data_IF_501722217687
#
_entry.id   IF_501722217687
#
_cell.length_a   1.000
_cell.length_b   1.000
_cell.length_c   1.000
_cell.angle_alpha   90.00
_cell.angle_beta   90.00
_cell.angle_gamma   90.00
#
_symmetry.space_group_name_H-M   'P 1'
#
loop_
_entity.id
_entity.type
_entity.pdbx_description
1 polymer ?
#
# COMPACT_ATOMS: atom_id res chain seq x y z
N UNK A 1 9.85 10.38 1.19
CA UNK A 1 8.71 10.98 1.80
C UNK A 1 9.14 12.65 1.62
N UNK A 2 8.45 13.52 1.31
CA UNK A 2 8.37 15.22 0.89
C UNK A 2 7.46 15.31 1.99
N UNK A 3 8.56 16.63 2.26
CA UNK A 3 7.95 17.61 3.38
C UNK A 3 6.78 18.60 2.66
N UNK A 4 5.37 18.21 3.58
CA UNK A 4 3.96 19.18 2.52
C UNK A 4 3.30 18.55 1.66
N UNK A 5 3.87 16.76 1.22
CA UNK A 5 3.13 16.25 0.22
C UNK A 5 1.40 15.63 0.67
N UNK A 6 0.84 15.96 -0.27
CA UNK A 6 -0.63 15.92 -0.02
C UNK A 6 -1.16 14.52 -0.68
N UNK A 7 -0.28 14.44 -1.99
CA UNK A 7 -0.90 13.38 -2.55
C UNK A 7 -0.27 12.09 -2.10
N UNK A 8 -0.70 10.52 -2.80
CA UNK A 8 0.42 9.68 -2.88
C UNK A 8 1.77 9.61 -3.14
N UNK A 9 2.68 8.80 -2.39
CA UNK A 9 3.92 8.53 -3.21
C UNK A 9 4.07 8.10 -4.63
N UNK A 10 5.32 8.60 -5.35
CA UNK A 10 5.29 8.61 -7.03
C UNK A 10 5.37 7.02 -7.16
N UNK A 11 4.69 6.53 -8.39
CA UNK A 11 4.39 5.03 -8.11
C UNK A 11 5.83 4.43 -8.64
N UNK A 12 6.06 3.08 -8.03
CA UNK A 12 6.81 2.43 -8.48
C UNK A 12 6.41 0.93 -9.02
N UNK A 13 5.41 0.63 -9.11
CA UNK A 13 4.60 -0.69 -9.71
C UNK A 13 3.43 -0.47 -10.39
N UNK A 14 3.27 -1.17 -11.82
CA UNK A 14 1.53 -0.59 -12.49
C UNK A 14 1.08 -0.79 -11.84
N UNK A 15 0.54 -1.37 -10.53
CA UNK A 15 -0.58 -1.84 -9.40
C UNK A 15 -1.09 -0.51 -8.45
N UNK A 16 0.40 -0.17 -8.19
CA UNK A 16 -0.15 1.52 -7.45
C UNK A 16 -0.51 2.41 -8.22
N UNK A 17 -0.23 2.52 -9.75
CA UNK A 17 -0.61 3.40 -10.68
C UNK A 17 -1.73 3.51 -10.93
N UNK A 18 -2.32 2.13 -10.69
CA UNK A 18 -3.89 1.59 -10.60
C UNK A 18 -4.43 2.20 -9.53
N UNK A 19 -4.24 2.06 -8.34
CA UNK A 19 -4.42 2.21 -7.18
C UNK A 19 -4.59 4.19 -7.33
N UNK A 20 -3.52 4.94 -7.82
CA UNK A 20 -3.59 6.22 -7.80
C UNK A 20 -4.76 6.92 -8.92
N UNK A 21 -5.35 5.90 -9.99
CA UNK A 21 -5.89 6.21 -11.07
C UNK A 21 -7.12 6.04 -10.16
N UNK A 22 -7.39 5.04 -9.66
CA UNK A 22 -8.74 4.88 -8.72
C UNK A 22 -8.66 5.90 -7.44
N UNK A 23 -7.72 5.93 -6.55
CA UNK A 23 -8.18 6.67 -5.43
C UNK A 23 -8.67 7.78 -6.34
N UNK A 24 -8.07 8.84 -7.24
CA UNK A 24 -8.14 9.38 -8.04
C UNK A 24 -9.44 9.95 -8.56
N UNK A 25 -10.13 8.99 -9.30
CA UNK A 25 -11.78 8.90 -9.45
C UNK A 25 -12.80 8.66 -8.44
N UNK A 26 -12.23 7.89 -7.46
CA UNK A 26 -13.09 8.04 -6.49
C UNK A 26 -13.28 9.35 -5.26
N UNK A 27 -12.12 9.97 -5.15
CA UNK A 27 -11.94 11.23 -4.54
C UNK A 27 -12.90 12.20 -5.18
N UNK A 28 -12.63 11.92 -7.00
CA UNK A 28 -13.71 13.28 -7.55
C UNK A 28 -14.82 12.89 -7.29
N UNK A 29 -15.61 11.87 -7.38
CA UNK A 29 -17.28 11.55 -6.81
C UNK A 29 -17.19 11.83 -5.05
N UNK A 30 -16.31 11.77 -4.27
CA UNK A 30 -16.56 11.98 -2.87
C UNK A 30 -16.53 13.62 -2.33
N UNK A 31 -15.90 14.15 -3.23
CA UNK A 31 -15.60 15.60 -3.48
C UNK A 31 -16.97 16.54 -4.07
N UNK A 32 -17.61 15.37 -5.41
CA UNK A 32 -18.55 16.18 -5.98
C UNK A 32 -19.77 16.24 -4.87
N UNK A 33 -20.24 14.80 -4.31
CA UNK A 33 -21.37 14.90 -3.08
C UNK A 33 -20.97 15.38 -2.07
N UNK A 34 -19.84 16.11 -1.60
CA UNK A 34 -19.50 16.85 -0.40
C UNK A 34 -19.97 18.07 -0.73
N UNK A 35 -19.20 18.60 -2.21
CA UNK A 35 -19.51 20.29 -2.24
C UNK A 35 -21.52 20.13 -2.23
N UNK A 36 -21.83 19.37 -3.21
CA UNK A 36 -23.63 19.21 -3.16
C UNK A 36 -23.88 19.89 -2.13
N UNK A 37 -23.67 18.40 -0.74
CA UNK A 37 -24.68 18.70 0.70
C UNK A 37 -23.90 20.02 1.11
N UNK A 38 -22.79 20.30 0.86
CA UNK A 38 -22.49 21.59 1.30
C UNK A 38 -22.85 22.71 1.02
N UNK A 39 -23.28 22.87 -0.52
CA UNK A 39 -24.24 23.74 -1.00
C UNK A 39 -25.47 24.30 -0.77
N UNK A 40 -26.27 22.74 -0.03
CA UNK A 40 -27.39 22.58 0.13
C UNK A 40 -27.60 22.85 1.51
N UNK A 41 -26.35 22.28 2.43
CA UNK A 41 -26.79 23.00 3.70
C UNK A 41 -26.43 24.87 3.95
N UNK A 42 -25.56 25.55 3.01
CA UNK A 42 -25.84 26.85 2.93
C UNK A 42 -27.02 27.65 2.65
N UNK A 43 -27.64 26.95 1.54
CA UNK A 43 -29.05 27.36 0.80
C UNK A 43 -29.62 27.77 1.94
N UNK A 44 -30.38 26.04 2.67
CA UNK A 44 -31.13 25.95 3.79
C UNK A 44 -30.83 26.86 4.82
N UNK A 45 -29.50 27.18 5.39
CA UNK A 45 -29.36 28.24 6.62
C UNK A 45 -29.72 29.73 5.82
N UNK A 46 -29.50 29.96 4.48
CA UNK A 46 -29.58 31.20 4.07
C UNK A 46 -31.17 31.62 3.70
N UNK A 47 -32.21 30.63 3.59
CA UNK A 47 -33.28 30.82 3.30
C UNK A 47 -34.13 31.46 4.42
N UNK A 48 -34.45 32.51 3.74
CA UNK A 48 -36.06 33.36 4.85
C UNK A 48 -37.11 32.59 4.92
N UNK A 49 -37.61 31.59 4.12
CA UNK A 49 -38.56 31.66 3.89
C UNK A 49 -38.61 30.00 5.23
N UNK A 50 -39.63 30.03 5.87
CA UNK A 50 -39.71 28.70 7.22
C UNK A 50 -40.73 28.09 6.71
N UNK A 51 -41.13 26.76 6.80
CA UNK A 51 -42.45 25.87 7.37
C UNK A 51 -41.90 25.03 8.37
N UNK A 52 -42.92 24.88 9.35
CA UNK A 52 -43.15 23.97 10.40
C UNK A 52 -43.38 22.36 10.24
N UNK A 53 -44.14 22.47 9.46
CA UNK A 53 -44.88 21.54 8.99
C UNK A 53 -43.72 20.23 7.93
N UNK A 54 -43.53 18.89 8.67
CA UNK A 54 -43.25 17.68 8.07
C UNK A 54 -43.79 17.58 6.76
N UNK A 55 -42.94 17.74 5.72
CA UNK A 55 -43.81 17.22 4.41
C UNK A 55 -43.03 16.10 3.88
N UNK A 56 -44.27 14.71 3.83
CA UNK A 56 -43.62 13.38 3.38
C UNK A 56 -43.88 13.61 2.01
N UNK A 57 -43.08 12.78 1.65
CA UNK A 57 -42.97 12.61 -0.20
C UNK A 57 -42.11 11.43 -0.35
N UNK A 58 -42.50 10.17 -0.91
CA UNK A 58 -42.29 9.03 -1.29
C UNK A 58 -41.53 9.07 -2.00
N UNK A 59 -41.51 9.77 -3.45
CA UNK A 59 -40.53 10.10 -4.79
C UNK A 59 -39.16 10.49 -4.24
N UNK A 60 -39.43 11.39 -3.11
CA UNK A 60 -37.58 11.91 -2.98
C UNK A 60 -36.99 10.88 -2.46
N UNK A 61 -37.60 10.26 -1.50
CA UNK A 61 -36.60 9.45 -0.76
C UNK A 61 -36.79 8.12 -1.53
N UNK A 62 -37.18 7.81 -2.72
CA UNK A 62 -37.16 6.91 -3.66
C UNK A 62 -35.53 7.36 -4.61
N UNK A 63 -35.89 8.67 -4.67
CA UNK A 63 -34.69 9.34 -5.61
C UNK A 63 -33.28 9.07 -4.83
N UNK A 64 -33.54 9.84 -3.38
CA UNK A 64 -32.20 9.61 -2.61
C UNK A 64 -31.65 9.17 -2.56
N UNK A 65 -32.46 7.76 -2.06
CA UNK A 65 -32.04 6.14 -2.02
C UNK A 65 -31.30 5.52 -3.64
N UNK A 66 -32.05 5.84 -5.02
CA UNK A 66 -31.62 5.01 -5.74
C UNK A 66 -30.44 6.04 -6.26
N UNK A 67 -30.00 7.03 -6.48
CA UNK A 67 -28.97 7.61 -6.96
C UNK A 67 -27.79 7.49 -5.87
N UNK A 68 -27.35 7.15 -4.82
CA UNK A 68 -26.03 6.70 -4.11
C UNK A 68 -25.90 5.16 -4.72
N UNK A 69 -27.33 4.63 -4.83
CA UNK A 69 -26.93 2.97 -4.84
C UNK A 69 -25.98 3.39 -6.20
N UNK A 70 -26.66 3.76 -7.23
CA UNK A 70 -26.07 3.91 -8.68
C UNK A 70 -24.25 4.55 -8.78
N UNK A 71 -24.21 5.31 -7.47
CA UNK A 71 -22.88 5.81 -7.35
C UNK A 71 -21.80 4.70 -7.29
N UNK A 72 -22.58 4.22 -5.47
CA UNK A 72 -21.79 3.27 -5.60
C UNK A 72 -21.24 2.03 -6.43
N UNK A 73 -22.19 2.08 -7.01
CA UNK A 73 -21.97 0.52 -8.11
C UNK A 73 -20.78 1.05 -9.21
N UNK A 74 -20.59 2.55 -9.90
CA UNK A 74 -19.55 3.04 -10.38
C UNK A 74 -18.35 2.98 -9.99
N UNK A 75 -18.78 3.29 -8.56
CA UNK A 75 -16.89 2.92 -7.56
C UNK A 75 -16.79 1.62 -7.42
N UNK A 76 -17.68 0.68 -7.47
CA UNK A 76 -17.30 -0.43 -6.62
C UNK A 76 -17.25 -1.52 -8.46
N UNK A 77 -17.25 -1.47 -9.34
CA UNK A 77 -16.77 -1.89 -10.78
C UNK A 77 -15.30 -2.00 -10.78
N UNK A 78 -14.88 -0.69 -11.36
CA UNK A 78 -13.71 -0.33 -10.69
C UNK A 78 -12.54 -1.27 -9.59
N UNK A 79 -13.03 -1.04 -8.43
CA UNK A 79 -12.47 -1.87 -7.36
C UNK A 79 -12.05 -3.09 -7.47
N UNK A 80 -13.62 -3.81 -7.70
CA UNK A 80 -13.31 -5.25 -7.92
C UNK A 80 -12.26 -5.59 -9.23
N UNK A 81 -12.41 -4.88 -9.94
CA UNK A 81 -11.60 -5.31 -11.22
C UNK A 81 -9.86 -5.08 -10.90
N UNK A 82 -9.81 -4.18 -10.44
CA UNK A 82 -8.12 -3.96 -9.77
C UNK A 82 -7.90 -5.17 -8.24
N UNK A 83 -8.88 -5.31 -7.82
CA UNK A 83 -8.90 -6.41 -6.47
C UNK A 83 -8.56 -7.79 -7.01
N UNK A 84 -8.97 -8.08 -8.67
CA UNK A 84 -8.67 -9.12 -9.09
C UNK A 84 -7.52 -9.27 -9.97
N UNK A 85 -6.85 -7.98 -10.07
CA UNK A 85 -5.71 -7.46 -10.85
C UNK A 85 -4.29 -7.82 -9.66
N UNK A 86 -4.91 -7.54 -8.73
CA UNK A 86 -3.72 -7.58 -7.62
C UNK A 86 -3.13 -9.19 -7.13
N UNK A 87 -4.67 -10.11 -6.99
CA UNK A 87 -4.67 -11.70 -6.81
C UNK A 87 -3.85 -12.26 -7.79
N UNK A 88 -3.99 -11.62 -9.02
CA UNK A 88 -3.12 -12.71 -10.19
C UNK A 88 -1.48 -13.08 -10.02
N UNK A 89 -1.31 -13.97 -9.78
CA UNK A 89 -0.49 -14.33 -9.34
C UNK A 89 0.98 -15.19 -10.73
N UNK A 90 0.80 -14.23 -11.47
CA UNK A 90 2.01 -15.37 -12.78
C UNK A 90 2.80 -15.24 -12.70
N UNK A 91 3.43 -16.39 -12.61
CA UNK A 91 5.14 -17.33 -13.01
C UNK A 91 5.86 -16.42 -12.41
N UNK A 92 5.67 -16.56 -11.14
CA UNK A 92 7.36 -15.86 -10.57
C UNK A 92 8.36 -15.97 -10.58
N UNK A 93 9.45 -15.27 -10.90
CA UNK A 93 11.05 -15.59 -11.22
C UNK A 93 11.68 -15.70 -10.23
N UNK A 94 11.26 -15.05 -9.04
CA UNK A 94 12.01 -15.52 -7.59
C UNK A 94 10.96 -15.45 -6.46
N UNK A 95 11.51 -16.11 -5.79
CA UNK A 95 10.60 -15.51 -3.97
C UNK A 95 11.71 -15.51 -2.98
N UNK A 96 10.84 -14.19 -2.48
CA UNK A 96 11.81 -13.87 -0.90
C UNK A 96 10.44 -13.94 0.01
N UNK A 97 11.48 -14.46 1.03
CA UNK A 97 10.34 -14.77 2.10
C UNK A 97 10.81 -13.70 3.31
N UNK A 98 9.75 -12.88 4.29
CA UNK A 98 10.23 -12.14 4.78
C UNK A 98 9.76 -12.59 6.33
N UNK A 99 10.40 -12.51 7.39
CA UNK A 99 10.18 -12.58 8.66
C UNK A 99 10.36 -11.38 9.23
N UNK A 100 9.02 -10.77 10.22
CA UNK A 100 8.79 -10.04 10.90
C UNK A 100 9.13 -10.28 12.37
N UNK A 101 10.27 -9.48 13.30
CA UNK A 101 10.81 -10.00 14.70
C UNK A 101 10.41 -8.61 15.51
N UNK A 102 10.61 -8.45 16.33
CA UNK A 102 10.88 -7.28 17.30
C UNK A 102 12.12 -6.86 17.82
N UNK A 103 12.63 -5.66 17.32
CA UNK A 103 11.89 -4.97 16.30
C UNK A 103 13.04 -5.07 15.06
N UNK A 104 12.86 -6.02 13.94
CA UNK A 104 13.71 -5.85 12.66
C UNK A 104 12.84 -6.45 11.64
N UNK A 105 13.30 -6.60 10.43
CA UNK A 105 13.30 -7.77 9.22
C UNK A 105 14.27 -8.39 9.07
N UNK A 106 13.89 -9.98 8.49
CA UNK A 106 14.42 -10.68 7.98
C UNK A 106 14.31 -11.22 7.03
N UNK A 107 15.25 -11.66 5.95
CA UNK A 107 14.88 -11.31 3.97
C UNK A 107 15.74 -13.15 3.60
N UNK A 108 15.14 -13.62 3.49
CA UNK A 108 15.28 -15.20 2.90
C UNK A 108 14.79 -15.49 1.64
N UNK A 109 16.51 -15.43 0.57
CA UNK A 109 15.87 -15.49 -1.07
C UNK A 109 16.86 -16.91 -1.19
N UNK A 110 15.65 -18.08 -0.85
CA UNK A 110 16.04 -19.55 -0.73
C UNK A 110 16.07 -19.86 -1.91
N UNK A 111 15.79 -19.34 -3.29
CA UNK A 111 15.74 -19.84 -4.86
C UNK A 111 17.53 -19.97 -4.85
N UNK A 112 18.13 -19.42 -4.33
CA UNK A 112 19.91 -19.06 -4.32
C UNK A 112 20.53 -19.39 -3.27
N UNK A 113 21.39 -20.82 -3.24
CA UNK A 113 22.17 -20.88 -1.73
C UNK A 113 22.06 -20.42 -0.50
N UNK A 114 21.09 -20.25 -0.06
CA UNK A 114 19.57 -20.08 1.12
C UNK A 114 20.63 -18.80 1.62
N UNK A 115 20.34 -17.53 0.83
CA UNK A 115 20.83 -16.08 1.46
C UNK A 115 19.77 -15.99 2.20
N UNK A 116 20.25 -15.15 3.67
CA UNK A 116 20.03 -15.11 4.30
C UNK A 116 20.67 -13.86 5.45
N UNK A 117 19.72 -12.69 5.44
CA UNK A 117 20.31 -11.33 6.67
C UNK A 117 19.09 -10.73 7.00
N UNK A 118 19.28 -10.07 8.11
CA UNK A 118 19.04 -9.62 9.10
C UNK A 118 18.91 -7.93 8.38
N UNK A 119 17.68 -7.05 8.78
CA UNK A 119 17.82 -5.38 8.28
C UNK A 119 17.21 -5.00 9.62
N UNK A 120 18.50 -3.99 9.87
CA UNK A 120 18.02 -3.53 11.55
C UNK A 120 17.75 -1.68 11.05
N UNK A 121 17.61 -0.95 11.85
CA UNK A 121 17.71 0.53 11.56
C UNK A 121 18.54 1.25 11.71
N UNK A 122 19.18 1.73 10.85
CA UNK A 122 20.80 2.39 11.16
C UNK A 122 20.43 3.64 12.05
N UNK A 123 21.58 3.71 12.91
CA UNK A 123 21.19 4.88 13.57
C UNK A 123 22.35 5.90 13.32
N UNK A 124 21.70 7.51 13.06
CA UNK A 124 22.16 8.80 12.53
C UNK A 124 22.22 8.67 11.12
N UNK A 125 21.13 7.72 10.16
CA UNK A 125 21.06 7.84 9.47
C UNK A 125 20.70 9.37 8.65
N UNK A 126 20.82 9.55 7.65
CA UNK A 126 20.48 11.05 6.80
C UNK A 126 18.98 10.84 6.55
N UNK A 127 17.94 9.80 6.63
CA UNK A 127 17.14 9.89 6.16
C UNK A 127 16.33 8.96 7.14
N UNK A 128 16.28 9.95 8.61
CA UNK A 128 16.12 9.33 10.05
C UNK A 128 14.71 8.39 10.49
N UNK A 129 14.96 7.07 10.46
CA UNK A 129 14.08 6.76 10.99
C UNK A 129 13.42 5.65 9.84
N UNK A 130 14.19 5.77 8.31
CA UNK A 130 14.11 5.18 7.00
C UNK A 130 15.01 4.13 6.60
N UNK A 131 16.43 4.49 7.20
CA UNK A 131 17.43 3.61 6.51
C UNK A 131 17.81 2.65 7.43
N UNK A 132 18.19 1.60 6.86
CA UNK A 132 18.26 0.19 7.54
C UNK A 132 20.53 0.20 6.91
N UNK A 133 20.45 -0.87 8.04
CA UNK A 133 21.74 -1.22 7.82
C UNK A 133 22.06 -2.85 6.33
N UNK A 134 21.11 -2.90 6.34
CA UNK A 134 21.26 -3.58 4.84
C UNK A 134 20.17 -3.94 3.96
N UNK A 135 19.78 -3.39 3.12
CA UNK A 135 18.38 -3.26 1.92
C UNK A 135 18.50 -4.38 1.46
N UNK A 136 17.18 -4.37 0.93
CA UNK A 136 16.71 -5.84 -0.07
C UNK A 136 16.67 -5.63 -1.50
N UNK A 137 17.48 -5.81 -1.82
CA UNK A 137 17.44 -6.20 -3.44
C UNK A 137 16.96 -6.53 -3.93
N UNK A 138 16.09 -6.15 -4.92
CA UNK A 138 15.33 -6.45 -6.36
C UNK A 138 15.32 -6.59 -7.81
N UNK A 139 15.29 -7.48 -8.23
CA UNK A 139 15.36 -7.11 -9.48
C UNK A 139 14.50 -6.47 -10.75
N UNK A 140 14.61 -5.05 -11.16
CA UNK A 140 14.18 -4.18 -12.23
C UNK A 140 13.22 -5.38 -13.07
N UNK A 141 11.97 -4.93 -13.87
CA UNK A 141 10.94 -5.84 -14.18
C UNK A 141 11.47 -6.91 -14.43
N UNK A 142 10.76 -7.86 -13.50
CA UNK A 142 10.69 -9.30 -13.05
C UNK A 142 9.62 -9.09 -11.59
N UNK A 143 8.67 -10.23 -12.28
CA UNK A 143 7.88 -10.82 -11.31
C UNK A 143 7.97 -11.62 -9.88
N UNK A 144 8.08 -10.83 -8.69
CA UNK A 144 8.45 -11.31 -7.54
C UNK A 144 7.07 -12.29 -6.62
N UNK A 145 7.87 -13.17 -5.86
CA UNK A 145 6.61 -13.55 -5.18
C UNK A 145 7.26 -13.06 -3.72
N UNK A 146 6.29 -12.08 -2.93
CA UNK A 146 6.56 -12.52 -1.32
C UNK A 146 6.12 -13.44 -0.20
N UNK A 147 6.49 -13.63 0.47
CA UNK A 147 6.15 -14.59 1.07
C UNK A 147 6.82 -14.09 2.57
N UNK A 148 5.44 -13.54 3.41
CA UNK A 148 5.45 -12.75 4.60
C UNK A 148 4.92 -13.67 6.00
N UNK A 149 5.45 -13.38 6.92
CA UNK A 149 5.16 -14.30 8.40
C UNK A 149 6.30 -13.53 9.84
N UNK A 150 5.53 -14.24 10.43
CA UNK A 150 6.58 -13.56 11.73
C UNK A 150 6.76 -14.63 12.54
N UNK A 151 7.97 -14.64 13.69
CA UNK A 151 8.62 -15.63 14.50
C UNK A 151 8.59 -14.88 15.88
N UNK A 152 7.19 -13.92 15.89
CA UNK A 152 6.86 -13.71 17.35
C UNK A 152 5.58 -13.06 17.47
N UNK A 153 5.30 -11.40 17.25
CA UNK A 153 3.56 -10.97 17.09
C UNK A 153 3.55 -10.56 16.04
N UNK A 154 2.18 -9.86 16.24
CA UNK A 154 2.11 -9.50 14.00
C UNK A 154 2.65 -8.30 13.79
N UNK A 155 3.15 -8.14 13.03
CA UNK A 155 3.43 -7.36 12.14
C UNK A 155 3.14 -6.61 10.62
N UNK A 156 3.52 -6.35 10.22
CA UNK A 156 3.04 -5.81 8.30
C UNK A 156 3.86 -4.95 7.98
N UNK A 157 4.33 -5.92 6.64
CA UNK A 157 5.61 -5.55 5.39
C UNK A 157 4.89 -4.54 4.62
N UNK A 158 5.29 -3.51 4.19
CA UNK A 158 4.53 -2.01 3.50
C UNK A 158 5.80 -1.44 2.94
N UNK A 159 5.26 -1.47 1.60
CA UNK A 159 6.48 -0.26 0.53
C UNK A 159 4.79 0.58 -0.02
N UNK A 160 4.83 1.80 0.36
CA UNK A 160 3.66 2.73 -0.34
C UNK A 160 3.76 2.83 -1.60
N UNK A 161 5.20 3.03 -2.01
CA UNK A 161 5.48 3.20 -3.34
C UNK A 161 5.00 2.17 -4.24
N UNK A 162 5.44 1.12 -3.48
CA UNK A 162 4.93 -0.35 -4.48
C UNK A 162 3.28 -0.42 -4.63
N UNK A 163 2.68 0.09 -3.25
CA UNK A 163 1.02 -0.24 -3.09
C UNK A 163 1.01 -1.92 -2.59
N UNK A 164 2.04 -1.99 -1.58
CA UNK A 164 2.14 -3.55 -1.15
C UNK A 164 2.00 -3.33 0.39
N UNK A 165 1.06 -3.90 1.26
CA UNK A 165 1.16 -4.28 2.48
C UNK A 165 0.44 -5.66 2.67
N UNK A 166 1.32 -6.16 3.49
CA UNK A 166 0.94 -7.75 3.70
C UNK A 166 1.16 -7.98 5.37
N UNK A 167 0.49 -8.62 6.12
CA UNK A 167 0.72 -8.54 7.32
C UNK A 167 1.43 -9.96 7.67
N UNK A 168 2.37 -10.06 8.29
CA UNK A 168 3.51 -10.83 9.21
C UNK A 168 2.70 -11.28 10.28
N UNK A 169 2.14 -12.77 10.44
CA UNK A 169 1.79 -13.50 11.13
C UNK A 169 2.25 -14.45 11.24
N UNK A 170 2.25 -14.99 12.79
CA UNK A 170 2.99 -16.23 13.20
C UNK A 170 2.23 -16.95 12.67
N UNK A 171 2.68 -17.94 12.03
CA UNK A 171 2.70 -19.34 12.05
C UNK A 171 1.38 -19.47 10.73
N UNK A 172 1.78 -18.27 9.96
CA UNK A 172 0.87 -18.03 8.59
C UNK A 172 2.03 -17.59 7.78
N UNK A 173 2.05 -18.37 6.41
CA UNK A 173 2.52 -17.68 4.97
C UNK A 173 1.67 -17.27 4.31
N UNK A 174 1.94 -15.83 4.65
CA UNK A 174 0.79 -15.02 3.67
C UNK A 174 1.71 -14.43 2.32
N UNK A 175 0.76 -14.50 1.50
CA UNK A 175 2.00 -14.36 -0.08
C UNK A 175 1.50 -13.13 -0.81
N UNK A 176 2.01 -12.55 -1.14
CA UNK A 176 1.80 -11.38 -2.48
C UNK A 176 2.89 -11.34 -4.02
N UNK A 177 2.24 -10.83 -4.85
CA UNK A 177 3.41 -10.20 -6.16
C UNK A 177 3.66 -8.83 -5.80
N UNK A 178 4.89 -8.89 -6.54
CA UNK A 178 5.26 -8.08 -6.41
C UNK A 178 6.30 -7.45 -7.81
N UNK A 179 5.83 -6.04 -8.24
CA UNK A 179 6.59 -5.78 -9.83
C UNK A 179 7.11 -4.52 -9.70
N UNK A 180 7.93 -4.22 -10.16
CA UNK A 180 9.22 -2.83 -10.45
C UNK A 180 9.08 -2.47 -11.41
N UNK A 181 8.73 -1.24 -12.15
CA UNK A 181 9.07 -0.69 -13.37
C UNK A 181 10.10 0.49 -13.06
N UNK A 182 10.91 0.82 -12.23
CA UNK A 182 11.90 1.94 -12.05
C UNK A 182 12.69 1.83 -11.09
N UNK A 183 14.22 1.87 -11.47
CA UNK A 183 15.50 1.65 -9.89
C UNK A 183 15.00 2.53 -9.38
N UNK A 184 16.03 1.98 -8.54
CA UNK A 184 15.89 3.01 -6.83
C UNK A 184 15.53 2.47 -5.29
N UNK A 185 15.53 3.22 -4.34
CA UNK A 185 15.48 2.57 -2.97
C UNK A 185 13.86 3.06 -2.37
N UNK A 186 13.38 2.27 -2.19
CA UNK A 186 12.17 2.19 -1.98
C UNK A 186 11.75 2.13 -0.43
N UNK A 187 11.08 3.33 0.30
CA UNK A 187 11.12 3.26 1.56
C UNK A 187 10.00 2.40 2.51
N UNK A 188 9.37 2.24 3.55
CA UNK A 188 8.57 1.18 4.13
C UNK A 188 9.01 1.57 5.59
N UNK A 189 7.15 0.87 6.33
CA UNK A 189 7.88 0.95 7.80
C UNK A 189 6.75 0.02 8.18
N UNK A 190 6.87 -0.91 9.14
CA UNK A 190 5.76 -1.81 9.97
C UNK A 190 4.56 -0.90 10.17
N UNK A 191 3.44 -1.66 9.33
CA UNK A 191 1.81 -0.79 9.72
C UNK A 191 1.17 -1.67 10.58
N UNK A 192 1.88 -2.66 11.27
CA UNK A 192 0.94 -2.95 12.18
C UNK A 192 1.83 -3.03 13.99
N UNK A 193 0.75 -2.95 14.58
CA UNK A 193 1.46 -2.68 16.28
C UNK A 193 1.86 -3.74 17.00
N UNK A 194 3.71 -3.28 17.19
CA UNK A 194 4.25 -4.87 17.75
C UNK A 194 4.83 -4.42 19.01
N UNK A 195 5.23 -3.58 19.63
CA UNK A 195 5.65 -3.00 20.66
C UNK A 195 6.50 -1.93 20.87
N UNK A 196 7.19 -1.97 21.54
CA UNK A 196 7.85 -0.49 22.30
C UNK A 196 8.93 0.44 20.81
N UNK A 197 9.48 -0.73 19.91
CA UNK A 197 10.02 -0.44 19.11
C UNK A 197 9.05 -0.20 17.62
N UNK A 198 7.80 -0.31 17.64
CA UNK A 198 7.14 -0.37 16.29
C UNK A 198 7.57 0.40 15.20
N UNK A 199 7.99 2.44 15.82
CA UNK A 199 8.32 3.16 14.49
C UNK A 199 9.93 3.04 14.11
N UNK A 200 10.45 1.96 14.92
CA UNK A 200 11.91 1.66 14.86
C UNK A 200 12.24 0.62 13.80
N UNK A 201 11.27 0.09 13.06
CA UNK A 201 11.59 -1.16 11.98
C UNK A 201 11.57 -1.02 10.65
N UNK A 202 12.13 0.11 10.19
CA UNK A 202 11.63 0.34 8.94
C UNK A 202 12.17 -0.48 7.75
N UNK A 203 11.80 -0.50 6.38
CA UNK A 203 12.20 -1.22 5.36
C UNK A 203 12.56 -0.19 4.22
N UNK A 204 13.74 -1.18 3.73
CA UNK A 204 14.06 -0.57 2.61
C UNK A 204 14.46 -1.67 1.15
N UNK A 205 14.02 -1.38 0.33
CA UNK A 205 13.95 -2.21 -1.19
C UNK A 205 14.71 -1.08 -2.14
N UNK A 206 15.63 -1.69 -2.39
CA UNK A 206 15.82 -1.61 -3.64
C UNK A 206 16.14 -2.31 -5.21
N UNK A 207 15.46 -1.20 -5.85
CA UNK A 207 15.11 -2.17 -7.24
C UNK A 207 16.47 -1.83 -7.85
N UNK A 208 17.18 -2.71 -8.51
CA UNK A 208 18.31 -2.37 -9.35
C UNK A 208 18.54 -3.47 -10.57
N UNK A 209 19.07 -2.96 -11.76
CA UNK A 209 19.29 -3.99 -12.69
C UNK A 209 19.49 -5.35 -12.55
N UNK A 210 18.88 -6.35 -13.54
CA UNK A 210 18.80 -7.50 -13.52
C UNK A 210 20.84 -8.10 -13.37
N UNK A 211 21.63 -7.52 -13.89
CA UNK A 211 23.19 -8.11 -13.70
C UNK A 211 23.45 -7.14 -12.49
N UNK A 212 23.35 -6.51 -12.04
CA UNK A 212 24.05 -5.83 -10.51
C UNK A 212 23.46 -6.90 -9.63
N UNK A 213 21.90 -7.72 -9.77
CA UNK A 213 21.01 -7.98 -8.55
C UNK A 213 21.93 -9.93 -8.30
N UNK A 214 22.11 -9.72 -10.09
CA UNK A 214 23.21 -11.46 -10.48
C UNK A 214 24.55 -11.26 -9.47
N UNK A 215 25.14 -10.22 -9.71
CA UNK A 215 26.55 -9.92 -8.82
C UNK A 215 26.61 -9.94 -7.68
N UNK A 216 25.44 -9.14 -6.68
CA UNK A 216 25.45 -8.86 -5.12
C UNK A 216 24.58 -10.82 -4.91
N UNK A 217 24.12 -11.47 -5.85
CA UNK A 217 23.96 -12.55 -5.18
C UNK A 217 24.86 -13.53 -5.15
N UNK A 218 26.17 -13.83 -6.27
CA UNK A 218 27.01 -14.35 -6.29
C UNK A 218 28.29 -14.04 -5.25
N UNK A 219 27.99 -12.61 -4.70
CA UNK A 219 29.08 -12.16 -4.53
C UNK A 219 28.64 -12.03 -2.65
N UNK A 220 27.50 -12.94 -2.37
CA UNK A 220 26.59 -12.84 -1.08
C UNK A 220 27.36 -14.17 -0.36
N UNK A 221 28.25 -13.29 0.75
CA UNK A 221 28.83 -14.62 1.26
C UNK A 221 28.20 -15.69 2.22
#
# INVERSE_FOLDING_TARGET
MDWMKISLYDNASPIMEQLILFHDYSMLIIVTILSLVFFLMIKMVKNYFYSNNILENQMIELIWTLIPTVILSFIALPSLHLLYLMDELYNPLLTIKILGHQWYWSYEYNDFNSIEFDSYMSPGATLRLLEVDNSTPIPLNCQIRLITSSSDVLHSWTIPAMGIKMDATPGRLNQMSLFSNRTGSFFGQCSEICGANHSFMPIVVDTIPVKYFISWIKNFN
#
